data_IF_635549079088
#
_entry.id   IF_635549079088
#
_cell.length_a   1.000
_cell.length_b   1.000
_cell.length_c   1.000
_cell.angle_alpha   90.00
_cell.angle_beta   90.00
_cell.angle_gamma   90.00
#
_symmetry.space_group_name_H-M   'P 1'
#
loop_
_entity.id
_entity.type
_entity.pdbx_description
1 polymer ?
#
# COMPACT_ATOMS: atom_id res chain seq x y z
N UNK A 1 8.40 -11.40 -38.22
CA UNK A 1 7.51 -9.96 -39.23
C UNK A 1 6.21 -10.38 -38.14
N UNK A 2 5.81 -9.89 -36.58
CA UNK A 2 6.35 -8.51 -36.04
C UNK A 2 7.25 -8.27 -34.95
N UNK A 3 8.00 -7.11 -34.69
CA UNK A 3 9.12 -6.56 -34.08
C UNK A 3 8.28 -6.11 -32.44
N UNK A 4 9.17 -6.86 -31.24
CA UNK A 4 9.02 -6.72 -30.42
C UNK A 4 9.02 -5.31 -30.09
N UNK A 5 8.58 -3.99 -30.22
CA UNK A 5 8.72 -3.04 -29.92
C UNK A 5 9.55 -2.66 -28.86
N UNK A 6 10.52 -2.17 -29.09
CA UNK A 6 11.54 -1.39 -28.03
C UNK A 6 10.80 0.01 -27.77
N UNK A 7 10.10 -0.47 -26.22
CA UNK A 7 9.70 0.96 -25.77
C UNK A 7 10.85 0.96 -24.41
N UNK A 8 11.60 1.92 -24.77
CA UNK A 8 12.62 2.58 -23.74
C UNK A 8 11.53 3.89 -23.39
N UNK A 9 10.28 3.41 -22.83
CA UNK A 9 9.80 4.34 -22.32
C UNK A 9 9.88 3.97 -21.07
N UNK A 10 10.12 5.49 -20.02
CA UNK A 10 10.58 5.31 -19.02
C UNK A 10 9.80 4.91 -18.18
N UNK A 11 9.42 3.95 -17.03
CA UNK A 11 8.13 3.18 -16.63
C UNK A 11 8.62 3.94 -15.40
N UNK A 12 8.42 5.11 -15.19
CA UNK A 12 7.90 5.66 -13.67
C UNK A 12 7.52 4.87 -12.77
N UNK A 13 7.55 3.93 -12.11
CA UNK A 13 7.26 2.98 -10.84
C UNK A 13 6.52 4.19 -10.14
N UNK A 14 6.30 5.31 -10.11
CA UNK A 14 5.63 6.21 -9.05
C UNK A 14 4.17 5.55 -9.00
N UNK A 15 3.23 5.80 -7.96
CA UNK A 15 2.13 5.51 -8.06
C UNK A 15 1.42 6.66 -8.31
N UNK A 16 1.74 7.82 -8.19
CA UNK A 16 1.15 9.34 -8.23
C UNK A 16 1.05 9.89 -10.32
N UNK A 17 1.91 8.91 -11.17
CA UNK A 17 1.80 9.03 -12.42
C UNK A 17 1.32 8.30 -12.89
N UNK A 18 0.35 6.95 -12.54
CA UNK A 18 -0.22 5.95 -12.79
C UNK A 18 -1.39 6.95 -14.04
N UNK A 19 -1.53 7.94 -13.59
CA UNK A 19 -3.10 8.57 -14.22
C UNK A 19 -2.90 8.54 -15.63
N UNK A 20 -1.35 9.33 -15.87
CA UNK A 20 -0.65 9.50 -17.04
C UNK A 20 -0.89 8.32 -18.21
N UNK A 21 -0.57 7.41 -17.65
CA UNK A 21 -0.06 6.27 -18.12
C UNK A 21 -1.55 5.82 -18.93
N UNK A 22 -1.16 5.23 -20.36
CA UNK A 22 -2.31 4.85 -21.18
C UNK A 22 -2.55 3.63 -20.96
N UNK A 23 -4.33 3.19 -20.88
CA UNK A 23 -4.87 2.39 -20.50
C UNK A 23 -4.47 0.72 -21.03
N UNK A 24 -3.68 0.91 -22.40
CA UNK A 24 -3.33 -0.23 -22.84
C UNK A 24 -2.52 -1.01 -21.34
N UNK A 25 -1.66 -0.41 -21.18
CA UNK A 25 -0.54 -0.67 -20.88
C UNK A 25 -0.34 -1.67 -19.31
N UNK A 26 -1.34 -1.54 -17.93
CA UNK A 26 -2.09 -1.85 -17.17
C UNK A 26 -3.50 -2.89 -17.50
N UNK A 27 -4.09 -3.16 -18.30
CA UNK A 27 -4.97 -3.62 -18.71
C UNK A 27 -4.72 -5.12 -18.34
N UNK A 28 -5.74 -5.78 -17.68
CA UNK A 28 -5.72 -7.20 -17.56
C UNK A 28 -4.45 -7.71 -16.64
N UNK A 29 -3.89 -6.47 -15.80
CA UNK A 29 -2.34 -6.82 -15.35
C UNK A 29 -2.49 -6.42 -13.87
N UNK A 30 -1.75 -6.77 -12.82
CA UNK A 30 -1.37 -6.75 -11.23
C UNK A 30 0.02 -5.53 -11.57
N UNK A 31 -0.40 -4.44 -11.07
CA UNK A 31 0.26 -3.37 -11.21
C UNK A 31 1.21 -2.63 -9.91
N UNK A 32 2.82 -2.91 -10.20
CA UNK A 32 3.17 -2.55 -9.00
C UNK A 32 4.02 -1.16 -9.02
N UNK A 33 4.04 -0.47 -8.08
CA UNK A 33 4.11 0.92 -7.61
C UNK A 33 4.52 1.24 -6.76
N UNK A 34 5.63 1.79 -6.60
CA UNK A 34 6.25 3.18 -5.78
C UNK A 34 5.80 4.40 -5.24
N UNK A 35 5.62 4.51 -3.76
CA UNK A 35 5.28 5.92 -3.59
C UNK A 35 6.49 5.96 -2.20
N UNK A 36 6.79 7.56 -2.58
CA UNK A 36 7.50 8.44 -1.22
C UNK A 36 6.22 9.26 -0.13
N UNK A 37 5.14 9.02 -0.73
CA UNK A 37 4.27 9.99 -0.10
C UNK A 37 3.39 9.29 0.93
N UNK A 38 3.73 10.40 2.18
CA UNK A 38 3.24 9.45 3.42
C UNK A 38 1.60 9.65 3.19
N UNK A 39 0.91 10.39 2.55
CA UNK A 39 -0.52 10.70 2.08
C UNK A 39 -0.97 9.47 1.65
N UNK A 40 -2.39 8.55 2.69
CA UNK A 40 -3.34 8.07 2.44
C UNK A 40 -4.07 7.92 1.09
N UNK A 41 -4.36 9.11 0.39
CA UNK A 41 -4.66 9.59 -0.46
C UNK A 41 -3.72 8.72 -2.07
N UNK A 42 -2.51 8.97 -1.99
CA UNK A 42 -1.46 7.98 -2.90
C UNK A 42 -2.12 6.77 -3.16
N UNK A 43 -2.44 6.04 -1.93
CA UNK A 43 -2.80 5.12 -2.01
C UNK A 43 -4.25 4.70 -2.89
N UNK A 44 -5.12 5.25 -2.20
CA UNK A 44 -6.63 5.06 -2.73
C UNK A 44 -6.51 5.79 -4.54
N UNK A 45 -5.73 6.84 -4.34
CA UNK A 45 -5.72 7.41 -6.15
C UNK A 45 -5.25 5.98 -7.04
N UNK A 46 -3.60 5.85 -6.46
CA UNK A 46 -2.86 4.68 -7.50
C UNK A 46 -4.69 3.20 -7.73
N UNK A 47 -5.11 2.90 -6.77
CA UNK A 47 -5.76 1.59 -6.93
C UNK A 47 -7.07 2.23 -7.91
N UNK A 48 -7.70 3.38 -7.37
CA UNK A 48 -8.36 4.06 -8.82
C UNK A 48 -8.00 4.11 -9.89
N UNK A 49 -7.15 4.51 -10.02
CA UNK A 49 -6.18 4.53 -11.37
C UNK A 49 -6.14 2.94 -12.27
N UNK A 50 -5.60 2.47 -11.67
CA UNK A 50 -5.43 1.20 -12.05
C UNK A 50 -6.62 0.50 -12.67
N UNK A 51 -8.09 0.48 -11.39
CA UNK A 51 -9.03 -0.10 -11.93
C UNK A 51 -9.53 0.65 -13.25
N UNK A 52 -9.53 2.32 -13.22
CA UNK A 52 -10.19 3.09 -14.25
C UNK A 52 -9.27 2.50 -15.75
N UNK A 53 -8.14 2.27 -15.49
CA UNK A 53 -7.58 1.48 -16.89
C UNK A 53 -7.37 -0.28 -17.06
N UNK A 54 -8.91 -1.07 -16.07
CA UNK A 54 -8.99 -2.09 -16.32
C UNK A 54 -7.81 -3.08 -15.84
N UNK A 55 -6.85 -2.53 -15.05
CA UNK A 55 -6.22 -3.49 -13.94
C UNK A 55 -6.71 -4.26 -13.51
N UNK A 56 -6.17 -5.50 -12.85
CA UNK A 56 -6.61 -5.90 -12.13
C UNK A 56 -6.28 -6.38 -10.47
N UNK A 57 -5.33 -5.58 -10.24
CA UNK A 57 -5.07 -5.39 -9.27
C UNK A 57 -3.65 -4.71 -8.77
N UNK A 58 -3.45 -4.08 -7.56
CA UNK A 58 -2.17 -2.83 -7.51
C UNK A 58 -1.19 -3.60 -6.02
N UNK A 59 -0.12 -3.29 -6.27
CA UNK A 59 0.74 -3.46 -4.93
C UNK A 59 1.91 -2.10 -5.13
N UNK A 60 1.65 -1.96 -3.94
CA UNK A 60 2.25 -0.74 -3.49
C UNK A 60 3.08 -0.39 -2.66
N UNK A 61 4.52 -0.49 -3.08
CA UNK A 61 5.84 -0.32 -2.27
C UNK A 61 6.14 1.55 -1.65
N UNK A 62 5.78 1.01 -0.55
CA UNK A 62 5.88 2.70 0.32
C UNK A 62 6.58 2.46 1.66
N UNK A 63 6.53 3.02 2.43
CA UNK A 63 7.30 3.41 3.88
C UNK A 63 6.19 3.05 4.61
N UNK A 64 6.68 1.99 5.58
CA UNK A 64 5.86 1.23 6.48
C UNK A 64 5.38 2.00 7.15
N UNK A 65 4.47 2.82 6.99
CA UNK A 65 3.28 3.50 7.85
C UNK A 65 2.07 2.44 8.74
N UNK A 66 1.09 3.38 9.51
CA UNK A 66 0.16 3.03 9.85
C UNK A 66 -0.63 2.82 8.25
N UNK A 67 -0.90 1.65 7.93
CA UNK A 67 -1.64 0.65 6.23
C UNK A 67 -3.16 1.34 6.60
N UNK A 68 -3.36 1.96 5.94
CA UNK A 68 -5.02 2.17 5.94
C UNK A 68 -5.63 0.95 4.68
N UNK A 69 -6.12 0.40 5.16
CA UNK A 69 -6.65 -0.66 4.16
C UNK A 69 -6.91 0.01 2.71
N UNK A 70 -6.88 -0.50 1.62
CA UNK A 70 -7.40 -0.23 0.02
C UNK A 70 -8.78 0.17 0.49
N UNK A 71 -9.31 0.97 0.01
CA UNK A 71 -10.77 1.44 0.43
C UNK A 71 -11.31 1.33 -1.19
N UNK A 72 -11.87 -0.24 -0.99
CA UNK A 72 -13.07 -0.45 -2.50
C UNK A 72 -12.97 -2.26 -2.23
N UNK A 73 -13.63 -2.54 -3.23
CA UNK A 73 -13.98 -4.11 -4.17
C UNK A 73 -12.70 -4.04 -4.90
N UNK A 74 -11.84 -4.14 -5.01
CA UNK A 74 -10.24 -4.14 -5.75
C UNK A 74 -8.51 -4.62 -4.98
N UNK A 75 -8.56 -5.48 -5.43
CA UNK A 75 -7.41 -5.89 -5.10
C UNK A 75 -6.35 -5.42 -4.19
N UNK A 76 -5.53 -4.82 -3.86
CA UNK A 76 -4.60 -3.92 -3.23
C UNK A 76 -3.60 -4.28 -2.01
N UNK A 77 -2.48 -4.32 -2.16
CA UNK A 77 -1.33 -4.81 -0.90
C UNK A 77 -0.89 -3.80 -1.09
N UNK A 78 -0.39 -3.28 -0.03
CA UNK A 78 1.02 -2.17 0.53
C UNK A 78 2.20 -3.28 0.99
N UNK A 79 3.32 -3.06 0.63
CA UNK A 79 4.28 -3.64 1.00
C UNK A 79 5.90 -2.46 1.52
N UNK A 80 6.54 -2.94 2.37
CA UNK A 80 7.28 -2.04 2.55
C UNK A 80 8.06 -2.21 1.22
N UNK A 81 9.67 -1.32 0.93
CA UNK A 81 10.23 -0.90 0.03
C UNK A 81 11.31 -2.33 -0.56
N UNK A 82 11.64 -3.12 0.40
CA UNK A 82 12.66 -4.52 0.47
C UNK A 82 11.76 -5.25 -0.09
N UNK A 83 10.66 -5.73 0.22
CA UNK A 83 9.55 -6.18 -0.29
C UNK A 83 9.14 -6.04 -1.85
N UNK A 84 8.74 -4.49 -2.00
CA UNK A 84 8.42 -3.99 -3.25
C UNK A 84 9.63 -3.90 -4.64
N UNK A 85 10.83 -4.13 -3.88
CA UNK A 85 12.14 -4.26 -4.24
C UNK A 85 12.52 -5.38 -5.57
N UNK A 86 12.04 -6.32 -4.10
CA UNK A 86 11.77 -7.96 -4.45
C UNK A 86 11.34 -8.18 -5.22
N UNK A 87 10.20 -7.77 -5.88
CA UNK A 87 8.72 -8.16 -6.42
C UNK A 87 9.26 -7.61 -7.68
N UNK A 88 9.79 -6.30 -7.87
CA UNK A 88 10.27 -5.68 -9.01
C UNK A 88 11.26 -6.39 -9.68
N UNK A 89 12.53 -7.14 -9.33
CA UNK A 89 13.44 -8.07 -9.23
C UNK A 89 12.77 -9.09 -9.59
N UNK A 90 12.47 -9.73 -9.62
CA UNK A 90 11.20 -10.58 -10.18
C UNK A 90 10.32 -10.49 -11.36
N UNK A 91 9.48 -9.68 -11.41
CA UNK A 91 9.12 -9.01 -12.64
C UNK A 91 10.11 -8.73 -13.75
N UNK A 92 11.46 -8.61 -13.54
CA UNK A 92 12.42 -8.38 -14.76
C UNK A 92 13.24 -9.65 -14.68
N UNK A 93 13.09 -10.58 -14.14
CA UNK A 93 13.66 -11.96 -13.82
C UNK A 93 12.92 -12.90 -14.92
N UNK A 94 11.66 -12.56 -14.97
CA UNK A 94 10.81 -13.84 -15.29
C UNK A 94 10.04 -12.99 -16.74
N UNK A 95 10.29 -13.85 -17.87
CA UNK A 95 9.71 -13.77 -18.97
C UNK A 95 7.97 -13.59 -19.38
N UNK A 96 7.73 -14.14 -18.00
CA UNK A 96 5.98 -14.21 -17.86
C UNK A 96 5.75 -14.37 -16.36
N UNK A 97 5.93 -12.78 -15.42
CA UNK A 97 6.02 -13.26 -14.29
C UNK A 97 4.53 -12.93 -13.93
N UNK A 98 4.45 -13.95 -13.14
CA UNK A 98 3.00 -13.78 -12.41
C UNK A 98 2.30 -13.86 -10.91
N UNK A 99 1.22 -13.35 -10.04
CA UNK A 99 0.94 -12.88 -8.80
C UNK A 99 -0.06 -13.21 -8.60
N UNK A 100 -0.42 -14.27 -7.31
CA UNK A 100 -1.65 -14.66 -6.45
C UNK A 100 -1.92 -13.63 -5.43
N UNK A 101 -2.89 -12.97 -5.48
CA UNK A 101 -3.59 -12.11 -4.44
C UNK A 101 -4.40 -12.83 -3.54
N UNK A 102 -4.58 -12.68 -2.45
CA UNK A 102 -5.85 -13.97 -1.56
C UNK A 102 -5.98 -12.49 -0.47
N UNK A 103 -7.44 -12.88 -0.03
CA UNK A 103 -8.09 -12.16 1.21
C UNK A 103 -5.98 -12.69 2.59
N UNK A 104 -6.71 -11.19 3.17
CA UNK A 104 -6.10 -10.93 4.31
C UNK A 104 -6.53 -12.33 5.50
N UNK A 105 -5.36 -12.71 6.25
CA UNK A 105 -5.25 -13.75 7.36
C UNK A 105 -4.84 -13.29 8.44
N UNK A 106 -5.39 -13.24 9.89
CA UNK A 106 -4.82 -12.68 11.13
C UNK A 106 -3.57 -13.93 10.91
N UNK A 107 -2.17 -13.32 11.92
CA UNK A 107 -1.57 -14.22 12.04
C UNK A 107 -1.96 -14.35 13.55
N UNK A 108 -2.32 -15.58 14.28
CA UNK A 108 -2.10 -16.32 16.04
C UNK A 108 -1.14 -16.15 16.33
N UNK A 109 -0.64 -15.82 17.41
CA UNK A 109 0.75 -16.39 18.33
C UNK A 109 1.68 -16.22 17.76
N UNK A 110 2.06 -14.99 17.06
CA UNK A 110 3.23 -14.47 16.26
C UNK A 110 3.64 -12.93 17.20
N UNK A 111 4.75 -13.48 17.96
CA UNK A 111 4.96 -11.76 18.82
C UNK A 111 4.95 -10.63 17.70
N UNK A 112 4.08 -9.81 17.73
CA UNK A 112 4.34 -8.18 16.58
C UNK A 112 4.36 -7.34 17.53
N UNK A 113 5.54 -6.69 17.44
CA UNK A 113 6.37 -5.55 18.40
C UNK A 113 5.17 -4.70 18.68
N UNK A 114 4.53 -4.13 19.68
CA UNK A 114 3.69 -3.24 20.08
C UNK A 114 3.95 -2.28 20.10
N UNK A 115 3.50 -1.00 19.13
CA UNK A 115 3.56 0.43 18.67
C UNK A 115 2.38 0.92 19.17
N UNK A 116 2.83 2.43 19.73
CA UNK A 116 1.95 3.44 20.29
C UNK A 116 1.32 3.78 18.58
N UNK A 117 -0.02 3.67 18.55
CA UNK A 117 -0.74 4.14 17.25
C UNK A 117 -0.04 5.64 16.64
N UNK A 118 0.05 5.54 15.39
CA UNK A 118 0.68 7.03 15.13
C UNK A 118 -0.29 8.65 15.49
N UNK A 119 -1.97 7.93 15.46
CA UNK A 119 -3.13 8.87 15.45
C UNK A 119 -3.20 8.88 16.98
N UNK A 120 -2.44 8.44 17.89
CA UNK A 120 -2.63 8.78 19.36
C UNK A 120 -1.86 9.97 19.89
N UNK A 121 -3.12 10.63 20.58
CA UNK A 121 -2.63 11.84 21.48
C UNK A 121 -1.08 11.85 22.18
N UNK A 122 -0.45 12.71 22.21
CA UNK A 122 0.83 12.77 22.71
C UNK A 122 0.92 13.74 24.08
N UNK A 123 1.28 13.85 24.88
CA UNK A 123 1.38 15.23 26.05
C UNK A 123 2.64 16.14 25.22
N UNK A 124 2.89 16.80 25.85
CA UNK A 124 1.98 17.14 27.09
C UNK A 124 0.86 17.90 27.76
N UNK A 125 0.61 17.71 28.48
CA UNK A 125 -1.11 18.11 29.20
C UNK A 125 -1.38 19.70 28.72
N UNK A 126 -2.19 19.95 27.78
CA UNK A 126 -1.64 21.87 27.27
C UNK A 126 -2.00 22.30 28.63
N UNK A 127 -3.01 21.98 29.65
CA UNK A 127 -3.43 23.01 30.79
C UNK A 127 -2.60 23.22 31.78
N UNK A 128 -2.00 22.03 32.05
CA UNK A 128 -1.37 21.73 33.04
C UNK A 128 -0.04 21.15 32.93
N UNK A 129 1.17 21.22 31.91
CA UNK A 129 2.26 20.81 31.97
C UNK A 129 3.27 19.87 32.94
N UNK A 130 2.47 20.30 34.28
CA UNK A 130 3.57 19.04 35.41
C UNK A 130 2.35 18.32 35.50
N UNK A 131 1.42 17.72 34.95
CA UNK A 131 1.01 16.49 34.30
C UNK A 131 0.99 15.79 34.01
N UNK A 132 1.97 14.45 33.99
CA UNK A 132 2.09 14.07 32.31
C UNK A 132 0.52 13.11 31.68
N UNK A 133 0.92 13.23 30.39
CA UNK A 133 -0.68 12.30 30.19
C UNK A 133 0.34 11.88 28.55
N UNK A 134 -0.24 10.85 27.89
CA UNK A 134 -1.11 9.91 28.52
C UNK A 134 -1.50 9.35 30.04
N UNK A 135 -2.19 8.69 30.54
CA UNK A 135 -1.78 8.37 31.56
C UNK A 135 -1.38 6.01 32.02
N UNK A 136 -2.24 5.60 30.25
CA UNK A 136 -1.90 4.43 30.36
C UNK A 136 -2.40 4.22 28.44
N UNK A 137 -1.56 3.07 28.07
CA UNK A 137 -2.21 3.01 26.82
C UNK A 137 -3.08 1.39 26.80
N UNK A 138 -3.71 0.92 25.64
CA UNK A 138 -4.68 -0.03 25.41
C UNK A 138 -4.50 -0.15 24.22
N UNK A 139 -5.02 -1.81 23.82
CA UNK A 139 -5.12 -1.97 22.57
C UNK A 139 -6.12 -1.30 22.24
N UNK A 140 -5.94 -0.11 20.80
CA UNK A 140 -7.05 0.46 20.10
C UNK A 140 -6.83 0.51 18.49
N UNK A 141 -6.12 -0.41 18.34
CA UNK A 141 -5.88 -0.57 16.27
C UNK A 141 -6.89 -1.66 16.01
N UNK A 142 -7.54 -1.97 14.80
CA UNK A 142 -7.94 -3.38 14.31
C UNK A 142 -9.19 -4.09 15.10
N UNK A 143 -10.10 -3.26 16.21
CA UNK A 143 -10.51 -3.94 16.95
C UNK A 143 -12.07 -4.13 16.07
N UNK A 144 -12.46 -5.45 16.74
CA UNK A 144 -13.81 -5.73 16.10
C UNK A 144 -14.82 -5.69 16.78
N UNK A 145 -16.25 -4.83 16.37
CA UNK A 145 -16.79 -4.37 17.35
C UNK A 145 -18.41 -4.41 17.10
N UNK A 146 -19.66 -4.65 17.39
CA UNK A 146 -21.31 -4.25 16.95
C UNK A 146 -21.73 -3.65 16.58
N UNK A 147 -22.24 -3.40 16.00
CA UNK A 147 -22.35 -1.59 15.17
C UNK A 147 -23.84 -2.16 15.18
N UNK A 148 -25.14 -1.01 15.26
CA UNK A 148 -26.66 -0.66 15.40
C UNK A 148 -27.20 -0.46 13.91
#
# INVERSE_FOLDING_TARGET
PENPGNSNESFYGFCELLLFNSNRTMEGKVVLCFTTSPLSSSVSNAASYVKRAGGLGVIIARHPSFARPCLDDFPCVTVDYELGTNILLYIRSSGSPVVKIQPSKTLVGQPVGTKVASFSSRGPNSVAAAILKPDIAAPGVSILVAVA
#
